data_IF_775826664580
#
_entry.id   IF_775826664580
#
_cell.length_a   1.000
_cell.length_b   1.000
_cell.length_c   1.000
_cell.angle_alpha   90.00
_cell.angle_beta   90.00
_cell.angle_gamma   90.00
#
_symmetry.space_group_name_H-M   'P 1'
#
loop_
_entity.id
_entity.type
_entity.pdbx_description
1 polymer ?
#
# COMPACT_ATOMS: atom_id res chain seq x y z
N UNK A 1 -8.24 10.74 21.13
CA UNK A 1 -9.15 10.00 19.81
C UNK A 1 -9.71 8.33 20.64
N UNK A 2 -10.63 7.88 20.77
CA UNK A 2 -10.89 6.58 21.37
C UNK A 2 -11.05 5.67 20.22
N UNK A 3 -10.04 4.39 20.73
CA UNK A 3 -10.03 3.13 20.20
C UNK A 3 -11.84 2.73 19.97
N UNK A 4 -10.91 1.71 19.01
CA UNK A 4 -12.72 0.95 18.35
C UNK A 4 -13.85 1.89 17.86
N UNK A 5 -13.30 3.47 17.41
CA UNK A 5 -14.44 3.90 17.04
C UNK A 5 -14.64 4.21 15.58
N UNK A 6 -15.57 4.56 14.51
CA UNK A 6 -15.15 5.20 13.22
C UNK A 6 -16.06 6.86 13.53
N UNK A 7 -14.95 7.38 12.73
CA UNK A 7 -15.24 8.59 13.19
C UNK A 7 -15.41 9.14 11.87
N UNK A 8 -16.70 9.85 11.54
CA UNK A 8 -16.86 10.70 9.91
C UNK A 8 -16.75 11.62 9.99
N UNK A 9 -15.41 12.00 9.47
CA UNK A 9 -14.82 13.36 9.32
C UNK A 9 -14.21 13.27 8.26
N UNK A 10 -13.38 14.39 7.97
CA UNK A 10 -12.08 15.02 7.33
C UNK A 10 -11.24 14.35 7.83
N UNK A 11 -10.47 13.15 6.70
CA UNK A 11 -9.27 12.08 7.31
C UNK A 11 -8.21 12.77 7.82
N UNK A 12 -7.44 13.90 7.32
CA UNK A 12 -6.37 14.79 7.50
C UNK A 12 -6.70 15.30 9.06
N UNK A 13 -7.59 15.86 9.10
CA UNK A 13 -7.94 16.60 10.17
C UNK A 13 -8.02 15.87 11.37
N UNK A 14 -8.65 14.49 10.94
CA UNK A 14 -9.22 13.45 12.24
C UNK A 14 -7.66 12.87 12.64
N UNK A 15 -6.85 12.87 11.79
CA UNK A 15 -5.70 12.23 12.26
C UNK A 15 -4.41 13.02 12.80
N UNK A 16 -4.88 14.84 13.04
CA UNK A 16 -3.57 15.25 13.47
C UNK A 16 -4.17 15.34 15.48
N UNK A 17 -5.25 14.68 15.28
CA UNK A 17 -5.56 13.86 16.86
C UNK A 17 -4.83 12.46 17.32
N UNK A 18 -4.30 11.65 16.58
CA UNK A 18 -3.67 10.81 16.71
C UNK A 18 -2.47 11.49 17.21
N UNK A 19 -1.80 10.80 18.11
CA UNK A 19 -0.22 10.94 18.82
C UNK A 19 0.64 10.39 17.76
N UNK A 20 1.70 11.13 17.83
CA UNK A 20 3.21 10.93 16.93
C UNK A 20 3.53 9.32 17.72
N UNK A 21 4.31 8.45 16.46
CA UNK A 21 4.46 7.68 16.09
C UNK A 21 3.58 6.86 16.90
N UNK A 22 2.35 6.21 17.04
CA UNK A 22 1.71 5.41 17.71
C UNK A 22 0.83 4.23 16.95
N UNK A 23 1.11 4.30 15.74
CA UNK A 23 0.23 3.69 15.02
C UNK A 23 1.08 2.48 14.58
N UNK A 24 0.83 1.61 14.73
CA UNK A 24 1.40 0.03 14.26
C UNK A 24 1.24 -0.14 12.83
N UNK A 25 0.24 -0.16 12.32
CA UNK A 25 0.52 -0.35 10.77
C UNK A 25 -1.16 0.64 10.09
N UNK A 26 -1.03 1.55 9.11
CA UNK A 26 -2.24 1.96 8.68
C UNK A 26 -2.59 1.18 7.52
N UNK A 27 -3.99 1.15 6.93
CA UNK A 27 -4.48 -0.02 5.76
C UNK A 27 -5.58 0.67 5.52
N UNK A 28 -5.62 0.95 4.11
CA UNK A 28 -6.36 2.08 3.55
C UNK A 28 -6.79 1.82 2.46
N UNK A 29 -8.04 2.23 1.82
CA UNK A 29 -8.57 2.23 0.50
C UNK A 29 -8.31 3.70 0.24
N UNK A 30 -8.00 3.97 -0.36
CA UNK A 30 -8.05 5.62 -0.59
C UNK A 30 -9.17 6.22 -1.78
N UNK A 31 -9.68 7.23 -2.14
CA UNK A 31 -10.60 7.34 -3.11
C UNK A 31 -9.73 7.78 -4.47
N UNK A 32 -9.47 7.07 -5.26
CA UNK A 32 -8.75 7.16 -6.72
C UNK A 32 -8.97 8.23 -7.63
N UNK A 33 -10.44 8.70 -7.64
CA UNK A 33 -10.68 9.86 -8.31
C UNK A 33 -11.14 9.37 -9.88
N UNK A 34 -11.68 7.90 -9.76
CA UNK A 34 -12.00 7.13 -11.01
C UNK A 34 -13.21 6.90 -11.38
N UNK A 35 -14.34 7.72 -10.96
CA UNK A 35 -16.05 7.33 -10.49
C UNK A 35 -16.51 9.16 -10.61
N UNK A 36 -17.57 8.84 -10.85
CA UNK A 36 -18.49 10.16 -10.83
C UNK A 36 -19.19 10.27 -9.25
N UNK A 37 -18.63 9.96 -8.71
CA UNK A 37 -19.24 10.66 -7.39
C UNK A 37 -18.24 11.75 -6.51
N UNK A 38 -19.16 12.18 -5.77
CA UNK A 38 -18.57 13.72 -4.99
C UNK A 38 -17.78 12.86 -4.22
N UNK A 39 -17.16 11.80 -3.61
CA UNK A 39 -16.30 11.41 -2.36
C UNK A 39 -15.10 11.16 -2.81
N UNK A 40 -15.37 10.54 -3.76
CA UNK A 40 -14.09 9.69 -5.15
C UNK A 40 -13.43 10.88 -5.45
N UNK A 41 -12.83 12.11 -4.77
CA UNK A 41 -11.81 12.96 -4.94
C UNK A 41 -10.67 12.49 -4.29
N UNK A 42 -9.30 12.34 -4.95
CA UNK A 42 -8.27 12.18 -4.89
C UNK A 42 -7.19 13.01 -3.64
N UNK A 43 -7.91 12.67 -2.81
CA UNK A 43 -6.33 13.30 -1.77
C UNK A 43 -5.04 13.94 -2.30
N UNK A 44 -5.01 15.53 -1.79
CA UNK A 44 -3.59 15.46 -1.53
C UNK A 44 -2.41 14.90 -0.84
N UNK A 45 -1.70 14.30 -1.76
CA UNK A 45 -0.38 13.38 -1.36
C UNK A 45 0.38 14.24 -0.42
N UNK A 46 0.59 15.21 -0.55
CA UNK A 46 1.41 15.86 0.27
C UNK A 46 1.28 15.83 1.69
N UNK A 47 0.15 16.68 2.04
CA UNK A 47 -0.63 16.43 3.48
C UNK A 47 -0.74 15.23 4.13
N UNK A 48 -1.45 14.34 2.97
CA UNK A 48 -1.39 12.76 3.59
C UNK A 48 -0.19 12.03 3.52
N UNK A 49 0.72 12.34 3.46
CA UNK A 49 2.04 11.57 3.57
C UNK A 49 2.31 11.96 4.95
N UNK A 50 2.22 13.39 5.19
CA UNK A 50 2.98 14.33 6.49
C UNK A 50 2.30 13.91 7.55
N UNK A 51 1.12 13.83 7.45
CA UNK A 51 -0.14 12.90 8.97
C UNK A 51 0.67 11.26 9.19
N UNK A 52 0.66 10.56 7.62
CA UNK A 52 0.96 9.24 7.76
C UNK A 52 2.29 9.09 8.28
N UNK A 53 3.10 9.91 8.06
CA UNK A 53 4.83 9.53 8.39
C UNK A 53 5.04 10.02 10.14
N UNK A 54 4.12 11.18 10.50
CA UNK A 54 4.20 11.60 11.40
C UNK A 54 3.40 10.24 12.62
N UNK A 55 2.55 9.81 12.31
CA UNK A 55 1.51 9.14 12.90
C UNK A 55 2.06 7.51 13.31
N UNK A 56 2.75 7.02 11.99
CA UNK A 56 2.93 5.69 12.11
C UNK A 56 4.38 5.47 12.80
N UNK A 57 4.69 4.33 13.65
CA UNK A 57 5.88 3.82 14.25
C UNK A 57 6.37 3.65 13.53
N UNK A 58 8.56 3.78 13.59
CA UNK A 58 9.30 3.78 13.05
C UNK A 58 9.47 2.55 12.08
N UNK A 59 8.81 1.37 12.94
CA UNK A 59 9.00 0.20 12.31
C UNK A 59 7.50 -0.34 11.44
N UNK A 60 6.31 0.81 11.53
CA UNK A 60 4.98 0.63 11.24
C UNK A 60 5.39 0.29 9.76
N UNK A 61 4.14 -0.40 9.15
CA UNK A 61 3.46 -0.27 7.43
C UNK A 61 2.60 0.45 6.92
N UNK A 62 3.08 1.35 6.16
CA UNK A 62 1.53 1.75 5.13
C UNK A 62 1.36 0.65 4.23
N UNK A 63 -0.09 0.29 4.11
CA UNK A 63 -0.97 -0.62 2.93
C UNK A 63 -1.84 -0.01 2.49
N UNK A 64 -1.93 0.62 1.29
CA UNK A 64 -2.95 1.49 0.42
C UNK A 64 -3.16 0.29 -1.02
N UNK A 65 -4.64 0.11 -0.90
CA UNK A 65 -4.88 -0.36 -2.10
C UNK A 65 -5.06 0.93 -2.97
N UNK A 66 -5.10 0.37 -4.54
CA UNK A 66 -4.99 1.45 -5.95
C UNK A 66 -5.22 0.32 -6.79
N UNK A 67 -5.94 1.07 -7.84
CA UNK A 67 -6.01 0.54 -8.96
C UNK A 67 -5.26 1.80 -10.37
N UNK A 68 -4.83 0.85 -11.36
CA UNK A 68 -4.24 2.44 -11.92
C UNK A 68 -5.36 3.12 -13.23
N UNK A 69 -4.99 4.49 -13.31
CA UNK A 69 -3.46 4.85 -13.05
C UNK A 69 -3.57 5.76 -11.90
N UNK A 70 -4.05 5.39 -11.20
CA UNK A 70 -3.87 5.84 -9.08
C UNK A 70 -2.55 5.37 -8.81
N UNK A 71 -2.46 4.06 -9.08
CA UNK A 71 -1.25 3.08 -8.21
C UNK A 71 -0.02 4.08 -8.82
N UNK A 72 0.18 3.90 -10.31
CA UNK A 72 1.36 4.81 -10.57
C UNK A 72 2.01 6.17 -10.16
N UNK A 73 0.41 7.14 -9.66
CA UNK A 73 0.47 8.61 -8.78
C UNK A 73 1.04 8.14 -7.20
N UNK A 74 0.36 7.41 -7.00
CA UNK A 74 0.60 7.28 -5.66
C UNK A 74 1.81 6.40 -5.36
N UNK A 75 2.26 5.84 -5.93
CA UNK A 75 4.07 5.05 -5.66
C UNK A 75 4.91 6.01 -5.88
N UNK A 76 4.60 7.27 -7.06
CA UNK A 76 5.56 8.31 -7.75
C UNK A 76 5.86 9.47 -6.33
N UNK A 77 4.50 9.19 -6.10
CA UNK A 77 4.26 10.69 -5.07
C UNK A 77 5.34 10.94 -3.41
N UNK A 78 5.34 8.86 -3.23
CA UNK A 78 6.09 8.68 -2.44
C UNK A 78 7.54 7.62 -2.28
N UNK A 79 7.97 7.40 -3.71
CA UNK A 79 8.60 6.37 -4.39
C UNK A 79 9.87 6.02 -3.20
N UNK A 80 10.52 7.26 -2.23
CA UNK A 80 11.50 7.00 -1.47
C UNK A 80 11.20 6.07 -0.25
N UNK A 81 9.72 5.64 0.18
CA UNK A 81 9.60 4.86 1.13
C UNK A 81 8.63 4.21 0.63
N UNK A 82 8.23 3.59 -0.51
CA UNK A 82 7.78 2.15 -1.47
C UNK A 82 8.66 1.48 -1.46
N UNK A 83 8.15 -0.16 -0.94
CA UNK A 83 8.51 -1.06 -0.89
C UNK A 83 8.54 -2.18 -1.99
N UNK A 84 7.08 -2.45 -1.99
CA UNK A 84 6.18 -3.15 -3.29
C UNK A 84 4.92 -3.53 -3.09
N UNK A 85 4.20 -3.70 -4.17
CA UNK A 85 3.11 -4.38 -3.94
C UNK A 85 2.72 -5.54 -4.16
N UNK A 86 1.51 -6.18 -4.02
CA UNK A 86 0.86 -7.29 -4.12
C UNK A 86 0.20 -7.06 -4.91
N UNK A 87 -0.65 -7.99 -6.23
CA UNK A 87 -1.86 -7.86 -6.66
C UNK A 87 -2.86 -9.31 -5.44
N UNK A 88 -4.26 -8.13 -5.68
CA UNK A 88 -4.98 -8.78 -5.25
C UNK A 88 -5.95 -8.84 -5.94
N UNK A 89 -6.03 -10.76 -6.12
CA UNK A 89 -7.12 -11.10 -7.69
C UNK A 89 -8.69 -10.99 -6.22
N UNK A 90 -9.76 -10.07 -7.33
CA UNK A 90 -10.65 -10.27 -6.16
C UNK A 90 -11.73 -11.48 -6.87
N UNK A 91 -11.16 -12.46 -7.71
CA UNK A 91 -12.18 -13.21 -8.23
C UNK A 91 -13.39 -12.85 -9.27
N UNK A 92 -14.10 -11.78 -8.71
CA UNK A 92 -15.04 -11.16 -9.75
C UNK A 92 -14.93 -9.58 -10.25
N UNK A 93 -14.38 -9.81 -11.88
CA UNK A 93 -13.92 -8.74 -12.10
C UNK A 93 -15.03 -7.41 -12.13
N UNK A 94 -14.64 -6.23 -12.46
CA UNK A 94 -15.09 -5.26 -12.35
C UNK A 94 -15.46 -4.54 -13.69
N UNK A 95 -16.31 -3.68 -13.52
CA UNK A 95 -16.38 -2.58 -15.09
C UNK A 95 -17.13 -3.45 -15.85
N UNK A 96 -18.07 -4.38 -16.36
CA UNK A 96 -19.11 -4.63 -17.08
C UNK A 96 -19.52 -3.37 -18.31
N UNK A 97 -20.01 -2.33 -17.65
CA UNK A 97 -20.31 -1.55 -18.60
C UNK A 97 -19.13 -0.92 -19.40
N UNK A 98 -17.57 -1.02 -19.25
CA UNK A 98 -16.58 -0.59 -20.23
C UNK A 98 -15.94 -2.18 -20.76
N UNK A 99 -16.61 -3.18 -20.85
CA UNK A 99 -16.20 -4.81 -21.17
C UNK A 99 -16.24 -4.76 -22.94
N UNK A 100 -16.95 -3.38 -23.99
CA UNK A 100 -16.76 -3.55 -25.13
C UNK A 100 -15.91 -2.75 -25.73
N UNK A 101 -14.81 -1.77 -24.63
CA UNK A 101 -13.82 -0.87 -25.14
C UNK A 101 -12.63 -1.75 -24.02
N UNK A 102 -12.66 -2.14 -23.23
CA UNK A 102 -11.57 -2.64 -22.62
C UNK A 102 -11.58 -3.64 -21.94
N UNK A 103 -10.49 -4.85 -21.44
CA UNK A 103 -10.64 -5.91 -20.61
C UNK A 103 -11.52 -5.39 -18.88
N UNK A 104 -12.21 -6.13 -18.36
CA UNK A 104 -12.71 -6.03 -17.27
C UNK A 104 -11.61 -6.15 -16.09
N UNK A 105 -11.89 -5.41 -14.99
CA UNK A 105 -10.61 -5.77 -14.28
C UNK A 105 -10.63 -6.46 -12.56
N UNK A 106 -9.89 -7.22 -12.63
CA UNK A 106 -10.12 -8.50 -11.73
C UNK A 106 -8.61 -8.11 -10.38
N UNK A 107 -8.04 -7.82 -10.97
CA UNK A 107 -7.13 -7.52 -10.03
C UNK A 107 -7.06 -5.70 -9.25
N UNK A 108 -6.59 -5.45 -8.12
CA UNK A 108 -6.32 -4.38 -7.11
C UNK A 108 -4.48 -4.13 -6.90
N UNK A 109 -4.04 -3.45 -6.78
CA UNK A 109 -2.82 -3.29 -5.98
C UNK A 109 -2.84 -3.19 -4.78
N UNK A 110 -2.01 -3.54 -3.91
CA UNK A 110 -1.76 -3.84 -2.80
C UNK A 110 -0.21 -3.01 -2.25
N UNK A 111 -0.20 -1.43 -2.19
CA UNK A 111 1.28 -0.62 -2.37
C UNK A 111 1.81 -0.92 -0.86
N UNK A 112 3.17 -1.04 -0.76
CA UNK A 112 3.34 -1.27 0.88
C UNK A 112 4.48 -0.13 1.05
N UNK A 113 4.02 0.52 1.80
CA UNK A 113 5.42 1.89 2.37
C UNK A 113 5.93 1.25 3.76
N UNK A 114 7.12 1.81 3.64
CA UNK A 114 7.57 2.65 4.72
C UNK A 114 8.72 3.27 5.16
N UNK A 115 9.09 3.47 6.73
CA UNK A 115 9.82 4.78 6.75
C UNK A 115 11.43 4.23 5.82
N UNK A 116 11.71 5.27 5.28
CA UNK A 116 13.02 4.53 4.60
C UNK A 116 14.55 4.71 5.73
N UNK A 117 15.35 3.16 6.06
CA UNK A 117 16.16 2.80 6.76
C UNK A 117 15.56 2.19 8.08
N UNK A 118 14.69 1.52 7.79
CA UNK A 118 13.78 1.57 9.14
C UNK A 118 13.00 0.11 8.86
N UNK A 119 13.13 -1.33 9.01
CA UNK A 119 12.74 -2.54 8.65
C UNK A 119 11.60 -2.54 9.48
N UNK A 120 10.12 -2.31 8.15
CA UNK A 120 8.47 -2.90 9.12
C UNK A 120 8.93 -4.25 9.40
N UNK A 121 7.81 -4.71 10.54
CA UNK A 121 7.74 -5.68 10.76
C UNK A 121 6.87 -6.50 9.78
N UNK A 122 7.51 -7.72 9.54
CA UNK A 122 6.79 -8.60 8.79
C UNK A 122 6.65 -10.25 9.08
N UNK A 123 5.79 -10.46 9.29
CA UNK A 123 5.76 -12.27 9.58
C UNK A 123 5.46 -13.21 8.37
N UNK A 124 6.31 -13.83 7.70
CA UNK A 124 6.35 -14.45 7.02
C UNK A 124 5.60 -15.66 6.94
N UNK A 125 4.07 -15.65 6.11
CA UNK A 125 3.76 -16.82 6.48
C UNK A 125 4.24 -18.04 5.75
N UNK A 126 4.62 -19.47 6.09
CA UNK A 126 5.67 -19.94 5.22
C UNK A 126 4.50 -21.45 4.99
N UNK A 127 3.98 -22.12 4.20
CA UNK A 127 3.85 -23.40 3.76
C UNK A 127 5.21 -24.27 3.69
N UNK A 128 4.80 -25.59 4.61
CA UNK A 128 5.80 -26.44 4.20
C UNK A 128 5.62 -26.95 2.38
N UNK A 129 6.84 -26.81 2.09
CA UNK A 129 6.88 -27.80 0.35
C UNK A 129 6.60 -29.16 0.42
N UNK A 130 6.04 -30.29 -0.56
CA UNK A 130 6.04 -31.36 -0.41
C UNK A 130 7.55 -31.71 -1.24
N UNK A 131 7.75 -30.81 -1.84
CA UNK A 131 9.05 -31.44 -2.78
C UNK A 131 10.40 -30.44 -2.25
N UNK A 132 11.54 -30.34 -2.02
CA UNK A 132 12.40 -29.58 -1.83
C UNK A 132 12.77 -29.23 -3.25
N UNK A 133 13.29 -28.00 -3.57
CA UNK A 133 13.71 -27.40 -4.39
C UNK A 133 15.26 -27.64 -4.98
N UNK A 134 15.81 -28.09 -5.81
CA UNK A 134 17.35 -28.35 -5.89
C UNK A 134 17.15 -27.12 -6.66
N UNK A 135 18.58 -26.24 -5.33
CA UNK A 135 19.06 -24.96 -5.47
C UNK A 135 19.57 -24.42 -7.03
N UNK A 136 19.34 -24.65 -7.94
CA UNK A 136 20.11 -24.34 -9.12
C UNK A 136 21.03 -23.37 -8.70
N UNK A 137 22.25 -23.54 -8.52
CA UNK A 137 23.37 -21.91 -8.59
C UNK A 137 23.61 -20.81 -8.68
N UNK A 138 22.39 -20.30 -7.28
CA UNK A 138 22.62 -18.93 -7.27
C UNK A 138 23.57 -18.25 -6.79
N UNK A 139 24.58 -19.13 -6.07
CA UNK A 139 25.36 -19.31 -5.50
C UNK A 139 26.97 -17.99 -6.01
N UNK A 140 26.58 -17.55 -7.67
CA UNK A 140 27.72 -16.56 -7.40
C UNK A 140 27.24 -15.46 -8.13
N UNK A 141 26.59 -14.76 -7.38
CA UNK A 141 25.61 -13.23 -8.22
C UNK A 141 25.96 -12.71 -7.04
N UNK A 142 26.43 -12.73 -5.93
CA UNK A 142 26.42 -12.46 -4.65
C UNK A 142 27.33 -11.34 -4.01
N UNK A 143 28.52 -11.96 -4.87
CA UNK A 143 30.47 -11.52 -4.78
C UNK A 143 30.77 -10.42 -5.66
N UNK A 144 30.09 -9.10 -6.01
CA UNK A 144 30.16 -8.02 -7.00
C UNK A 144 29.58 -6.68 -6.56
N UNK A 145 29.79 -6.19 -5.54
CA UNK A 145 29.45 -4.96 -5.12
C UNK A 145 30.02 -4.18 -3.82
N UNK A 146 31.17 -4.95 -3.53
CA UNK A 146 31.97 -4.03 -2.43
C UNK A 146 33.20 -3.08 -3.09
N UNK A 147 33.27 -2.16 -3.86
CA UNK A 147 33.97 -1.16 -4.20
C UNK A 147 33.20 0.37 -4.30
#
# INVERSE_FOLDING_TARGET
MELNEIYNEECIEGMKRIPDKSVDMILCDLPYGTTGCKWDEIIPFEPLWEQYNRVIKDNGAIVLFANQPFTTKLIYSNIKNFKYCWTWDKQIPSGMGYARFRPMQQTEDVCVFEKKGRRTIYNAQKTKREKPIKSGGVKKAIQHHTQ
#
